data_IF_521603635515
#
_entry.id   IF_521603635515
#
_cell.length_a   1.000
_cell.length_b   1.000
_cell.length_c   1.000
_cell.angle_alpha   90.00
_cell.angle_beta   90.00
_cell.angle_gamma   90.00
#
_symmetry.space_group_name_H-M   'P 1'
#
loop_
_entity.id
_entity.type
_entity.pdbx_description
1 polymer ?
#
# COMPACT_ATOMS: atom_id res chain seq x y z
N UNK A 1 19.58 -3.20 -4.65
CA UNK A 1 20.12 -3.93 -3.24
C UNK A 1 21.22 -2.83 -2.51
N UNK A 2 22.33 -3.35 -2.49
CA UNK A 2 23.36 -2.71 -1.85
C UNK A 2 22.72 -1.25 -1.72
N UNK A 3 22.38 -0.24 -2.71
CA UNK A 3 22.22 1.12 -2.29
C UNK A 3 21.51 1.19 -1.09
N UNK A 4 20.26 0.62 -0.94
CA UNK A 4 19.06 0.83 0.29
C UNK A 4 19.75 0.13 1.67
N UNK A 5 20.16 -0.77 1.32
CA UNK A 5 21.17 -1.36 2.44
C UNK A 5 22.27 -0.38 2.90
N UNK A 6 23.26 0.51 2.34
CA UNK A 6 24.37 1.55 2.21
C UNK A 6 23.36 2.55 3.23
N UNK A 7 22.23 3.06 3.05
CA UNK A 7 21.48 3.76 3.37
C UNK A 7 20.94 3.25 5.02
N UNK A 8 20.91 2.24 5.45
CA UNK A 8 20.65 1.86 6.46
C UNK A 8 19.22 0.88 6.29
N UNK A 9 18.26 0.78 5.34
CA UNK A 9 17.19 -0.17 4.92
C UNK A 9 17.50 -1.07 5.20
N UNK A 10 16.56 -1.79 5.87
CA UNK A 10 16.45 -3.11 6.02
C UNK A 10 14.74 -3.73 5.19
N UNK A 11 14.92 -5.15 5.40
CA UNK A 11 13.82 -5.57 4.22
C UNK A 11 12.82 -5.68 5.26
N UNK A 12 11.56 -5.53 5.69
CA UNK A 12 10.26 -5.81 6.29
C UNK A 12 9.45 -7.35 6.15
N UNK A 13 9.48 -7.11 4.89
CA UNK A 13 8.66 -8.28 4.59
C UNK A 13 8.86 -8.14 2.67
N UNK A 14 7.56 -9.28 2.03
CA UNK A 14 7.56 -9.58 0.62
C UNK A 14 6.00 -9.57 0.75
N UNK A 15 5.72 -9.05 -1.13
CA UNK A 15 4.60 -9.49 -1.53
C UNK A 15 4.91 -10.30 -2.77
N UNK A 16 3.89 -11.46 -3.08
CA UNK A 16 4.18 -12.24 -4.02
C UNK A 16 2.88 -12.32 -4.89
N UNK A 17 2.56 -11.66 -5.54
CA UNK A 17 1.21 -11.82 -6.33
C UNK A 17 0.78 -11.64 -8.15
N UNK A 18 1.63 -12.51 -8.68
CA UNK A 18 1.77 -12.23 -10.08
C UNK A 18 2.86 -11.32 -10.02
N UNK A 19 3.26 -10.40 -9.17
CA UNK A 19 4.40 -9.36 -9.35
C UNK A 19 5.21 -9.67 -8.05
N UNK A 20 6.30 -9.25 -7.62
CA UNK A 20 7.13 -8.93 -6.45
C UNK A 20 7.08 -8.28 -5.90
N UNK A 21 6.61 -7.89 -4.86
CA UNK A 21 6.44 -6.26 -3.84
C UNK A 21 7.84 -6.34 -2.82
N UNK A 22 8.75 -5.92 -2.34
CA UNK A 22 9.65 -5.63 -1.22
C UNK A 22 9.66 -4.49 -0.38
N UNK A 23 9.29 -4.64 0.38
CA UNK A 23 9.11 -3.17 1.69
C UNK A 23 10.74 -3.21 2.44
N UNK A 24 10.98 -2.00 2.68
CA UNK A 24 11.98 -1.86 3.42
C UNK A 24 11.87 -0.04 4.38
N UNK A 25 12.34 -0.33 5.49
CA UNK A 25 11.66 0.30 6.76
C UNK A 25 13.44 0.65 7.05
N UNK A 26 13.63 1.98 7.42
CA UNK A 26 14.90 2.91 8.59
C UNK A 26 14.27 3.38 9.61
N UNK A 27 13.40 2.78 9.72
CA UNK A 27 12.60 3.22 11.40
C UNK A 27 11.91 2.28 11.67
N UNK A 28 11.05 2.60 13.06
CA UNK A 28 9.82 1.65 13.77
C UNK A 28 8.65 1.43 12.40
N UNK A 29 8.46 2.47 11.71
CA UNK A 29 7.68 1.84 10.56
C UNK A 29 7.69 1.03 9.83
N UNK A 30 6.47 0.24 9.29
CA UNK A 30 6.15 -1.11 8.61
C UNK A 30 7.64 -1.02 7.41
N UNK A 31 7.22 -0.15 7.02
CA UNK A 31 8.41 0.23 5.37
C UNK A 31 7.98 1.84 5.54
N UNK A 32 9.68 2.23 4.54
CA UNK A 32 9.50 4.16 4.24
C UNK A 32 9.45 3.62 2.90
N UNK A 33 10.02 2.86 2.19
CA UNK A 33 9.78 2.17 1.02
C UNK A 33 9.16 0.66 0.23
N UNK A 34 8.89 1.01 -0.29
CA UNK A 34 8.07 -0.50 -1.78
C UNK A 34 8.73 -0.17 -3.10
N UNK A 35 9.20 -1.06 -3.40
CA UNK A 35 9.87 -1.09 -4.37
C UNK A 35 8.55 -2.57 -4.76
N UNK A 36 8.35 -2.14 -6.18
CA UNK A 36 7.77 -2.70 -7.01
C UNK A 36 8.61 -3.61 -8.37
N UNK A 37 8.92 -4.70 -8.91
CA UNK A 37 9.55 -5.47 -10.21
C UNK A 37 8.69 -5.79 -11.30
N UNK A 38 7.46 -4.83 -11.56
CA UNK A 38 6.93 -4.99 -12.47
C UNK A 38 7.74 -4.43 -14.23
N UNK A 39 8.06 -5.56 -14.97
CA UNK A 39 8.39 -5.80 -15.93
C UNK A 39 8.13 -4.20 -16.81
N UNK A 40 8.84 -3.54 -17.08
CA UNK A 40 8.57 -2.19 -18.20
C UNK A 40 7.65 -1.28 -17.52
N UNK A 41 7.89 -1.30 -16.46
CA UNK A 41 6.99 -0.06 -15.80
C UNK A 41 7.99 0.49 -14.42
N UNK A 42 8.25 1.79 -14.83
CA UNK A 42 9.30 2.35 -13.94
C UNK A 42 8.58 3.68 -13.65
N UNK A 43 8.69 4.46 -12.47
CA UNK A 43 7.91 5.33 -11.66
C UNK A 43 7.75 5.81 -10.22
N UNK A 44 7.26 6.43 -10.00
CA UNK A 44 6.36 6.87 -8.64
C UNK A 44 4.95 6.40 -8.78
N UNK A 45 4.68 5.80 -7.67
CA UNK A 45 3.49 4.66 -7.63
C UNK A 45 2.28 5.71 -6.93
N UNK A 46 2.99 5.59 -5.59
CA UNK A 46 1.96 6.51 -4.33
C UNK A 46 2.69 7.39 -3.20
N UNK A 47 2.51 7.80 -2.50
CA UNK A 47 2.80 8.30 -1.08
C UNK A 47 1.68 7.93 -0.10
N UNK A 48 1.90 7.28 1.15
CA UNK A 48 1.50 6.96 2.30
C UNK A 48 1.41 8.22 3.14
N UNK A 49 0.24 8.91 4.17
CA UNK A 49 0.10 9.16 4.67
C UNK A 49 -0.68 8.83 6.00
N UNK A 50 -0.08 8.68 7.04
CA UNK A 50 -0.80 7.43 7.99
C UNK A 50 -1.31 8.87 9.29
N UNK A 51 -2.30 8.70 9.51
CA UNK A 51 -3.05 9.40 10.36
C UNK A 51 -3.82 8.27 11.74
N UNK A 52 -3.77 9.07 12.95
CA UNK A 52 -3.80 8.48 14.06
C UNK A 52 -5.22 7.66 14.24
N UNK A 53 -6.26 8.69 13.89
CA UNK A 53 -7.35 7.91 14.11
C UNK A 53 -8.34 7.52 13.09
N UNK A 54 -9.12 6.58 12.95
CA UNK A 54 -9.75 5.76 11.99
C UNK A 54 -10.66 7.03 11.39
N UNK A 55 -11.26 7.18 12.73
CA UNK A 55 -12.59 8.41 12.11
C UNK A 55 -11.78 9.59 10.91
N UNK A 56 -10.80 9.90 11.23
CA UNK A 56 -9.97 10.94 10.19
C UNK A 56 -9.98 9.68 8.82
N UNK A 57 -9.08 9.17 8.62
CA UNK A 57 -10.07 8.38 7.19
C UNK A 57 -11.13 7.87 6.92
N UNK A 58 -12.10 7.95 7.45
CA UNK A 58 -13.73 7.96 7.19
C UNK A 58 -14.21 9.56 6.55
N UNK A 59 -13.64 10.49 7.34
CA UNK A 59 -13.95 11.85 7.19
C UNK A 59 -13.31 12.12 5.99
N UNK A 60 -11.91 11.79 5.89
CA UNK A 60 -11.05 12.02 4.12
C UNK A 60 -11.62 11.27 2.92
N UNK A 61 -12.30 9.92 3.70
CA UNK A 61 -13.11 9.61 2.28
C UNK A 61 -14.00 10.12 1.60
N UNK A 62 -14.99 10.76 2.52
CA UNK A 62 -16.17 11.52 2.79
C UNK A 62 -15.88 12.73 1.94
N UNK A 63 -14.43 13.35 2.06
CA UNK A 63 -13.80 14.43 1.41
C UNK A 63 -13.65 13.98 -0.07
N UNK A 64 -13.39 12.95 -0.21
CA UNK A 64 -12.86 12.60 -1.94
C UNK A 64 -14.41 12.36 -2.12
N UNK A 65 -15.12 11.72 -2.04
CA UNK A 65 -16.63 11.71 -2.28
C UNK A 65 -17.47 12.87 -2.85
N UNK A 66 -17.66 13.62 -1.79
CA UNK A 66 -18.21 14.90 -1.94
C UNK A 66 -17.40 15.93 -3.05
N UNK A 67 -16.03 15.62 -3.20
CA UNK A 67 -15.56 16.65 -4.26
C UNK A 67 -14.92 15.74 -5.31
N UNK A 68 -15.60 14.81 -5.47
CA UNK A 68 -15.79 13.81 -6.93
C UNK A 68 -14.20 13.51 -7.25
N UNK A 69 -13.32 13.40 -5.94
CA UNK A 69 -12.39 13.16 -6.65
C UNK A 69 -11.81 11.76 -6.79
N UNK A 70 -11.10 11.20 -7.58
CA UNK A 70 -10.81 9.94 -8.37
C UNK A 70 -10.29 9.10 -7.16
N UNK A 71 -10.89 7.90 -6.95
CA UNK A 71 -10.69 7.06 -5.71
C UNK A 71 -9.96 6.10 -7.22
N UNK A 72 -8.72 5.86 -6.58
CA UNK A 72 -7.70 4.51 -7.23
C UNK A 72 -7.95 3.25 -6.52
N UNK A 73 -8.14 3.14 -5.65
CA UNK A 73 -8.40 1.82 -4.69
C UNK A 73 -9.46 2.51 -3.47
N UNK A 74 -10.52 1.25 -3.31
CA UNK A 74 -11.41 1.87 -2.28
C UNK A 74 -10.80 1.56 -0.58
N UNK A 75 -11.44 1.58 0.34
CA UNK A 75 -11.14 1.18 1.15
C UNK A 75 -10.69 0.04 1.66
N UNK A 76 -9.81 -0.58 2.15
CA UNK A 76 -9.25 -1.65 2.36
C UNK A 76 -8.45 -1.95 3.65
N UNK A 77 -7.60 -3.23 4.06
CA UNK A 77 -6.70 -3.73 4.47
C UNK A 77 -5.66 -4.54 4.17
N UNK A 78 -4.38 -4.43 4.18
CA UNK A 78 -3.04 -4.81 3.70
C UNK A 78 -3.23 -6.42 4.82
N UNK A 79 -2.39 -6.93 4.06
CA UNK A 79 -2.24 -8.46 4.75
C UNK A 79 -0.44 -7.96 5.75
N UNK A 80 0.37 -7.35 5.11
CA UNK A 80 1.50 -7.47 5.48
C UNK A 80 1.90 -6.29 6.52
N UNK A 81 1.31 -5.33 6.71
CA UNK A 81 1.40 -4.03 7.54
C UNK A 81 0.59 -3.50 8.22
N UNK A 82 -0.94 -4.24 7.74
CA UNK A 82 -2.59 -4.04 8.83
C UNK A 82 -2.71 -3.02 8.36
N UNK A 83 -2.50 -1.80 7.64
CA UNK A 83 -2.82 -0.72 7.32
C UNK A 83 -4.06 -0.56 7.01
N UNK A 84 -4.86 0.23 7.02
CA UNK A 84 -6.44 0.42 6.99
C UNK A 84 -6.33 1.69 6.08
N UNK A 85 -6.28 1.77 4.43
CA UNK A 85 -6.36 2.76 3.96
C UNK A 85 -7.08 2.54 2.95
N UNK A 86 -7.35 3.98 1.63
CA UNK A 86 -7.76 4.07 0.81
C UNK A 86 -6.72 4.73 -0.08
N UNK A 87 -6.84 4.65 -1.62
CA UNK A 87 -5.92 5.34 -2.61
C UNK A 87 -6.64 6.37 -3.62
N UNK A 88 -5.87 7.73 -3.47
CA UNK A 88 -6.58 8.41 -4.01
C UNK A 88 -6.02 9.20 -5.04
N UNK A 89 -6.21 9.43 -6.99
CA UNK A 89 -5.35 9.92 -7.35
C UNK A 89 -5.33 11.53 -7.35
N UNK A 90 -3.71 11.85 -7.70
CA UNK A 90 -3.61 13.39 -7.80
C UNK A 90 -3.07 13.50 -9.12
N UNK A 91 -3.32 14.89 -9.13
CA UNK A 91 -3.55 15.33 -10.54
C UNK A 91 -2.21 15.97 -11.04
N UNK A 92 -1.42 15.28 -10.48
CA UNK A 92 0.20 14.80 -10.82
C UNK A 92 0.35 12.82 -11.33
N UNK A 93 -1.00 12.81 -11.40
CA UNK A 93 -0.68 11.07 -11.94
C UNK A 93 -0.16 10.24 -10.72
N UNK A 94 0.11 10.44 -9.81
CA UNK A 94 0.69 9.29 -8.70
C UNK A 94 -1.11 9.25 -7.63
N UNK A 95 -0.79 8.42 -6.78
CA UNK A 95 -1.88 8.58 -6.03
C UNK A 95 -1.19 8.45 -4.30
N UNK A 96 -2.00 9.15 -3.94
CA UNK A 96 -1.61 9.03 -2.19
C UNK A 96 -2.67 7.82 -1.25
N UNK A 97 -2.13 7.42 -1.11
CA UNK A 97 -2.60 6.23 0.27
C UNK A 97 -2.75 7.21 1.41
N UNK A 98 -4.36 6.91 2.27
CA UNK A 98 -4.40 7.67 2.93
C UNK A 98 -5.44 6.69 4.13
N UNK A 99 -4.89 6.17 5.08
CA UNK A 99 -4.99 5.28 6.38
C UNK A 99 -4.65 5.81 7.66
N UNK A 100 -4.09 4.53 8.54
CA UNK A 100 -3.56 4.46 9.60
C UNK A 100 -3.96 2.88 10.26
N UNK A 101 -3.22 2.64 11.20
CA UNK A 101 -3.32 1.25 12.09
C UNK A 101 -2.04 0.74 11.64
N UNK A 102 -0.85 1.29 10.70
CA UNK A 102 0.22 0.65 10.22
C UNK A 102 1.03 -0.38 11.53
N UNK A 103 1.41 -1.55 11.14
CA UNK A 103 2.31 -2.27 12.39
C UNK A 103 3.21 -1.16 12.66
N UNK A 104 4.29 -1.77 13.69
CA UNK A 104 5.77 -1.04 13.95
C UNK A 104 6.49 -2.56 13.66
N UNK A 105 7.90 -1.87 13.45
CA UNK A 105 8.85 -3.10 13.34
C UNK A 105 9.32 -3.06 15.10
N UNK A 106 9.63 -4.10 15.21
CA UNK A 106 10.58 -4.10 16.55
C UNK A 106 12.09 -4.79 16.18
N UNK A 107 12.89 -4.47 15.19
CA UNK A 107 14.54 -4.79 15.21
C UNK A 107 14.71 -6.11 15.68
N UNK A 108 14.44 -6.42 16.55
CA UNK A 108 14.91 -7.10 17.43
C UNK A 108 14.58 -8.40 17.30
N UNK A 109 13.57 -8.49 17.15
CA UNK A 109 12.34 -9.54 16.86
C UNK A 109 11.82 -9.81 15.56
N UNK A 110 11.75 -8.76 14.68
CA UNK A 110 11.56 -8.81 13.30
C UNK A 110 11.94 -10.36 12.53
N UNK A 111 10.75 -10.58 12.56
CA UNK A 111 10.59 -11.84 10.94
C UNK A 111 10.26 -11.57 9.62
N UNK A 112 11.09 -11.40 8.75
CA UNK A 112 11.03 -11.11 7.47
C UNK A 112 9.77 -12.42 6.76
N UNK A 113 8.51 -11.96 6.29
CA UNK A 113 7.94 -12.97 6.08
C UNK A 113 7.10 -12.44 4.27
N UNK A 114 6.71 -13.70 3.78
CA UNK A 114 6.23 -13.42 2.24
C UNK A 114 4.42 -13.60 2.11
N UNK A 115 4.15 -12.92 1.75
CA UNK A 115 2.77 -12.96 1.61
C UNK A 115 2.10 -13.09 0.52
N UNK A 116 1.19 -13.53 -0.04
CA UNK A 116 0.55 -14.50 -1.41
C UNK A 116 -0.64 -13.53 -1.73
N UNK A 117 -1.08 -12.61 -0.63
CA UNK A 117 -2.46 -11.50 -1.24
C UNK A 117 -1.85 -10.10 -1.10
N UNK A 118 -2.13 -9.20 -1.08
CA UNK A 118 -2.20 -7.82 -1.20
C UNK A 118 -3.16 -7.53 0.49
N UNK A 119 -3.89 -7.55 0.29
CA UNK A 119 -5.44 -7.52 1.04
C UNK A 119 -6.00 -8.42 1.75
N UNK A 120 -6.10 -8.44 3.22
CA UNK A 120 -7.37 -9.47 3.48
C UNK A 120 -8.65 -8.66 2.77
N UNK A 121 -8.92 -7.45 2.77
CA UNK A 121 -10.55 -6.94 1.94
C UNK A 121 -10.37 -5.55 1.63
N UNK A 122 -11.02 -5.12 0.68
CA UNK A 122 -11.61 -3.88 0.32
C UNK A 122 -10.27 -4.23 -0.95
N UNK A 123 -9.14 -2.43 -0.63
CA UNK A 123 -8.34 -2.04 -1.93
C UNK A 123 -8.79 -2.51 -3.30
N UNK A 124 -9.97 -2.30 -3.57
CA UNK A 124 -10.66 -2.89 -5.22
C UNK A 124 -10.95 -1.35 -6.35
N UNK A 125 -10.09 -1.86 -7.26
CA UNK A 125 -9.93 -0.46 -8.45
C UNK A 125 -11.15 -0.15 -8.81
N UNK A 126 -11.69 0.78 -9.19
CA UNK A 126 -13.06 1.20 -9.91
C UNK A 126 -13.17 0.31 -11.18
N UNK A 127 -14.14 -0.12 -11.36
CA UNK A 127 -14.89 -1.25 -12.27
C UNK A 127 -14.14 -1.08 -13.30
N UNK A 128 -14.22 0.42 -14.17
CA UNK A 128 -13.43 0.89 -14.92
C UNK A 128 -12.03 0.44 -15.67
N UNK A 129 -11.80 -0.30 -14.33
CA UNK A 129 -10.09 -0.38 -14.37
C UNK A 129 -10.20 -1.85 -14.34
N UNK A 130 -11.25 -2.85 -13.92
CA UNK A 130 -10.97 -4.42 -14.54
C UNK A 130 -10.90 -4.46 -15.61
N UNK A 131 -9.84 -5.29 -15.86
CA UNK A 131 -9.22 -5.93 -16.68
C UNK A 131 -10.16 -7.20 -17.10
N UNK A 132 -11.02 -7.21 -17.83
CA UNK A 132 -11.41 -8.92 -17.80
C UNK A 132 -10.86 -9.77 -17.67
N UNK A 133 -10.47 -10.82 -16.52
CA UNK A 133 -9.68 -12.02 -16.81
C UNK A 133 -8.55 -11.63 -15.44
N UNK A 134 -8.53 -11.01 -14.54
CA UNK A 134 -7.46 -10.74 -13.59
C UNK A 134 -8.06 -10.52 -12.40
N UNK A 135 -9.12 -10.05 -11.97
CA UNK A 135 -10.12 -10.46 -10.68
C UNK A 135 -10.50 -11.35 -10.93
N UNK A 136 -10.88 -12.89 -10.37
CA UNK A 136 -11.98 -13.63 -9.93
C UNK A 136 -11.96 -12.90 -8.47
N UNK A 137 -13.66 -12.68 -8.08
CA UNK A 137 -14.57 -12.69 -7.10
C UNK A 137 -13.64 -14.15 -6.44
N UNK A 138 -13.46 -13.99 -5.11
CA UNK A 138 -13.30 -14.68 -4.28
C UNK A 138 -14.92 -14.87 -3.34
N UNK A 139 -15.25 -15.64 -3.52
CA UNK A 139 -16.98 -15.52 -2.32
C UNK A 139 -16.86 -15.41 -1.19
#
# INVERSE_FOLDING_TARGET
>A
RVLFRSLGFRVSDHIEVGMSLRFLHCNPRHHTIALSGAPGIAGFHHLMLEVEQFTDVGRALDIVNDKKMTLAMSLGRHTNDLMTSFYVRTPSGFEIEYGTGGLLVDDENWEVDTYDAMSFWGHRPPEERLVPGIMRRVG
#
